data_IF_876231395308
#
_entry.id   IF_876231395308
#
_cell.length_a   1.000
_cell.length_b   1.000
_cell.length_c   1.000
_cell.angle_alpha   90.00
_cell.angle_beta   90.00
_cell.angle_gamma   90.00
#
_symmetry.space_group_name_H-M   'P 1'
#
loop_
_entity.id
_entity.type
_entity.pdbx_description
1 polymer ?
#
# COMPACT_ATOMS: atom_id res chain seq x y z
N UNK A 1 -6.80 -3.97 55.45
CA UNK A 1 -8.35 -3.71 53.53
C UNK A 1 -7.83 -2.89 52.45
N UNK A 2 -7.61 -1.90 52.81
CA UNK A 2 -7.35 -1.08 51.29
C UNK A 2 -6.26 -1.09 50.31
N UNK A 3 -5.14 -2.05 50.86
CA UNK A 3 -4.41 -2.26 49.76
C UNK A 3 -4.35 -3.61 49.26
N UNK A 4 -5.83 -4.04 49.40
CA UNK A 4 -5.92 -5.67 48.86
C UNK A 4 -7.23 -4.71 47.71
N UNK A 5 -7.59 -3.44 48.03
CA UNK A 5 -8.69 -2.87 46.46
C UNK A 5 -7.99 -2.09 45.57
N UNK A 6 -6.39 -1.86 46.35
CA UNK A 6 -5.59 -1.08 45.48
C UNK A 6 -4.81 -2.40 44.62
N UNK A 7 -4.86 -3.28 44.69
CA UNK A 7 -4.30 -4.44 44.24
C UNK A 7 -4.69 -5.11 43.14
N UNK A 8 -6.48 -4.61 43.57
CA UNK A 8 -7.34 -5.27 42.40
C UNK A 8 -8.01 -4.41 41.08
N UNK A 9 -7.78 -2.86 41.42
CA UNK A 9 -7.75 -2.19 40.67
C UNK A 9 -6.73 -1.66 39.49
N UNK A 10 -5.35 -2.20 40.20
CA UNK A 10 -4.29 -1.91 39.38
C UNK A 10 -4.32 -3.29 38.55
N UNK A 11 -4.93 -4.27 39.06
CA UNK A 11 -5.24 -5.51 37.76
C UNK A 11 -6.14 -5.61 36.84
N UNK A 12 -7.16 -4.57 37.26
CA UNK A 12 -8.35 -4.60 35.94
C UNK A 12 -7.75 -3.81 35.13
N UNK A 13 -6.44 -2.29 35.80
CA UNK A 13 -6.63 -1.34 34.58
C UNK A 13 -5.37 -2.58 33.68
N UNK A 14 -4.35 -3.13 33.77
CA UNK A 14 -3.88 -4.23 33.38
C UNK A 14 -4.59 -5.07 32.21
N UNK A 15 -5.72 -4.98 32.54
CA UNK A 15 -6.47 -6.67 31.21
C UNK A 15 -7.06 -5.44 30.66
N UNK A 16 -6.97 -4.00 30.50
CA UNK A 16 -7.21 -3.53 29.26
C UNK A 16 -6.30 -3.05 28.21
N UNK A 17 -5.12 -3.40 28.38
CA UNK A 17 -4.00 -3.69 27.39
C UNK A 17 -4.02 -4.42 26.38
N UNK A 18 -5.06 -5.49 26.05
CA UNK A 18 -5.25 -6.60 24.74
C UNK A 18 -6.63 -5.33 24.29
N UNK A 19 -6.05 -3.92 23.19
CA UNK A 19 -7.11 -3.73 22.39
C UNK A 19 -5.98 -4.52 21.18
N UNK A 20 -6.02 -5.91 20.22
CA UNK A 20 -6.21 -6.04 19.52
C UNK A 20 -6.80 -5.18 18.78
N UNK A 21 -6.40 -4.15 18.25
CA UNK A 21 -6.88 -3.23 16.56
C UNK A 21 -8.06 -4.79 16.31
N UNK A 22 -9.15 -4.89 16.35
CA UNK A 22 -9.96 -6.21 15.77
C UNK A 22 -10.05 -4.90 14.03
N UNK A 23 -9.39 -5.64 13.27
CA UNK A 23 -9.25 -5.14 11.93
C UNK A 23 -10.61 -5.87 11.79
N UNK A 24 -11.90 -5.25 11.96
CA UNK A 24 -13.42 -5.80 11.57
C UNK A 24 -13.12 -7.17 10.66
N UNK A 25 -13.10 -8.16 11.84
CA UNK A 25 -13.09 -9.76 11.06
C UNK A 25 -14.36 -10.36 10.35
N UNK A 26 -14.64 -8.82 10.05
CA UNK A 26 -16.46 -9.44 9.21
C UNK A 26 -15.98 -10.41 8.10
N UNK A 27 -16.36 -11.82 8.24
CA UNK A 27 -15.60 -12.83 7.66
C UNK A 27 -15.38 -12.47 6.19
N UNK A 28 -13.05 -12.62 6.57
CA UNK A 28 -12.83 -12.33 5.30
C UNK A 28 -12.88 -13.14 4.39
N UNK A 29 -13.21 -13.07 3.34
CA UNK A 29 -13.69 -14.07 1.55
C UNK A 29 -12.81 -14.74 1.37
N UNK A 30 -11.17 -14.84 2.49
CA UNK A 30 -9.74 -14.77 2.10
C UNK A 30 -9.46 -13.43 1.75
N UNK A 31 -7.89 -13.68 1.75
CA UNK A 31 -7.18 -12.56 1.03
C UNK A 31 -6.16 -13.32 -0.26
N UNK A 32 -5.68 -12.41 -0.70
CA UNK A 32 -4.52 -12.27 -1.73
C UNK A 32 -3.23 -11.28 -1.94
N UNK A 33 -2.62 -11.27 -3.20
CA UNK A 33 -1.45 -10.67 -3.44
C UNK A 33 -2.30 -9.61 -4.35
N UNK A 34 -1.75 -8.95 -4.25
CA UNK A 34 -2.13 -7.23 -5.05
C UNK A 34 -0.89 -7.44 -6.39
N UNK A 35 -1.71 -7.97 -7.85
CA UNK A 35 -0.83 -8.11 -8.90
C UNK A 35 -1.10 -6.61 -9.68
N UNK A 36 -0.32 -6.33 -10.35
CA UNK A 36 -0.77 -5.18 -11.16
C UNK A 36 0.03 -4.89 -12.81
N UNK A 37 -0.74 -4.62 -14.23
CA UNK A 37 -0.03 -4.74 -15.03
C UNK A 37 -0.12 -3.44 -15.87
N UNK A 38 0.91 -2.63 -15.84
CA UNK A 38 0.92 -1.46 -16.72
C UNK A 38 0.74 -1.21 -18.22
N UNK A 39 -0.40 -0.95 -18.67
CA UNK A 39 -0.57 -0.56 -20.23
C UNK A 39 0.00 0.59 -20.71
N UNK A 40 0.75 1.64 -19.93
CA UNK A 40 1.42 2.83 -20.68
C UNK A 40 2.87 3.06 -20.27
N UNK A 41 2.87 3.62 -21.18
CA UNK A 41 4.73 4.38 -21.63
C UNK A 41 5.48 4.81 -20.23
N UNK A 42 4.49 5.23 -19.26
CA UNK A 42 4.98 5.85 -18.11
C UNK A 42 4.98 4.29 -17.01
N UNK A 43 6.27 4.79 -15.74
CA UNK A 43 6.06 4.05 -14.66
C UNK A 43 4.58 4.67 -14.03
N UNK A 44 4.30 3.46 -13.44
CA UNK A 44 3.73 3.31 -11.92
C UNK A 44 4.50 3.49 -10.68
N UNK A 45 4.65 4.82 -10.51
CA UNK A 45 5.90 4.71 -9.42
C UNK A 45 5.70 4.30 -7.95
N UNK A 46 3.81 4.49 -7.85
CA UNK A 46 3.07 3.71 -6.57
C UNK A 46 1.79 3.63 -7.09
N UNK A 47 1.44 2.40 -6.32
CA UNK A 47 -0.02 2.14 -6.53
C UNK A 47 -0.86 1.44 -5.30
N UNK A 48 -1.80 1.70 -4.64
CA UNK A 48 -2.49 0.95 -3.79
C UNK A 48 -4.25 0.72 -4.20
N UNK A 49 -4.39 -0.30 -2.98
CA UNK A 49 -5.37 -0.84 -3.64
C UNK A 49 -6.32 -0.51 -1.95
N UNK A 50 -7.33 0.65 -1.79
CA UNK A 50 -8.42 0.65 -0.43
C UNK A 50 -6.99 1.56 0.44
N UNK A 51 -5.94 2.13 0.16
CA UNK A 51 -4.94 1.99 1.06
C UNK A 51 -4.14 1.28 1.15
N UNK A 52 -4.13 -0.11 0.75
CA UNK A 52 -3.25 -0.73 1.05
C UNK A 52 -1.93 -0.88 -0.29
N UNK A 53 -0.43 -0.65 0.01
CA UNK A 53 0.22 -0.73 -0.75
C UNK A 53 0.47 -1.81 -2.06
N UNK A 54 0.39 -1.52 -2.99
CA UNK A 54 1.00 -2.66 -4.09
C UNK A 54 2.55 -3.24 -3.96
N UNK A 55 3.27 -2.24 -3.46
CA UNK A 55 4.91 -2.71 -2.91
C UNK A 55 5.68 -2.14 -3.79
N UNK A 56 5.42 -2.82 -5.13
CA UNK A 56 5.98 -2.53 -6.76
C UNK A 56 5.95 -1.33 -7.29
N UNK A 57 7.06 -0.33 -7.55
CA UNK A 57 6.99 0.11 -8.78
C UNK A 57 7.14 -0.70 -10.45
N UNK A 58 6.22 -0.31 -10.98
CA UNK A 58 5.49 -1.20 -12.44
C UNK A 58 6.46 -0.23 -13.64
N UNK A 59 7.62 -0.96 -14.00
CA UNK A 59 7.61 -0.05 -15.09
C UNK A 59 6.71 -0.10 -16.61
N UNK A 60 6.80 0.89 -17.69
CA UNK A 60 6.46 0.61 -19.07
C UNK A 60 5.97 -0.96 -19.61
N UNK A 61 4.95 -0.85 -20.04
CA UNK A 61 4.23 -2.07 -20.30
C UNK A 61 5.20 -3.64 -19.56
N UNK A 62 4.84 -3.65 -18.41
CA UNK A 62 5.54 -4.36 -17.78
C UNK A 62 4.39 -4.48 -16.22
N UNK A 63 4.44 -6.32 -15.68
CA UNK A 63 3.97 -6.71 -14.99
C UNK A 63 4.83 -6.72 -13.14
N UNK A 64 4.00 -6.62 -12.25
CA UNK A 64 4.58 -6.30 -10.53
C UNK A 64 3.34 -6.15 -9.86
N UNK A 65 3.64 -6.01 -8.39
CA UNK A 65 2.96 -6.72 -7.33
C UNK A 65 4.03 -6.73 -5.93
N UNK A 66 2.84 -7.64 -5.44
CA UNK A 66 3.49 -8.30 -4.41
C UNK A 66 2.90 -7.92 -3.02
N UNK A 67 2.17 -7.26 -3.09
CA UNK A 67 1.16 -6.62 -1.67
C UNK A 67 0.74 -7.52 -1.51
N UNK A 68 1.14 -8.15 -0.15
CA UNK A 68 0.30 -9.23 0.67
C UNK A 68 -1.08 -8.63 1.20
N UNK A 69 -2.02 -9.61 1.33
CA UNK A 69 -2.59 -10.15 2.27
C UNK A 69 -4.21 -9.17 2.08
N UNK A 70 -4.23 -8.85 0.91
CA UNK A 70 -5.32 -7.64 0.46
C UNK A 70 -6.70 -8.77 1.20
N UNK A 71 -7.51 -8.45 1.85
CA UNK A 71 -8.34 -8.77 2.33
C UNK A 71 -9.79 -8.60 1.53
N UNK A 72 -10.79 -9.38 0.83
CA UNK A 72 -12.04 -9.50 0.34
C UNK A 72 -13.38 -9.92 1.54
N UNK A 73 -14.07 -9.42 0.78
CA UNK A 73 -16.05 -9.88 1.76
C UNK A 73 -15.83 -11.04 1.18
N UNK A 74 -16.10 -11.91 2.27
CA UNK A 74 -16.89 -13.16 1.96
C UNK A 74 -18.04 -13.28 0.64
N UNK A 75 -19.18 -12.44 0.79
CA UNK A 75 -19.80 -12.48 -0.31
C UNK A 75 -19.66 -11.19 -0.99
N UNK A 76 -19.80 -11.65 -2.59
CA UNK A 76 -19.33 -11.02 -3.57
C UNK A 76 -20.90 -10.35 -3.79
N UNK A 77 -20.95 -8.94 -3.90
CA UNK A 77 -22.28 -8.08 -4.37
C UNK A 77 -21.84 -7.51 -5.82
N UNK A 78 -23.20 -7.25 -6.59
CA UNK A 78 -23.04 -6.56 -7.74
C UNK A 78 -22.77 -5.00 -6.79
N UNK A 79 -21.62 -4.45 -7.94
CA UNK A 79 -21.37 -2.96 -7.67
C UNK A 79 -20.54 -2.76 -6.45
N UNK A 80 -19.76 -3.85 -6.31
CA UNK A 80 -18.68 -3.62 -5.28
C UNK A 80 -17.48 -3.12 -6.26
N UNK A 81 -17.07 -1.94 -5.52
CA UNK A 81 -15.36 -1.72 -5.76
C UNK A 81 -14.32 -1.44 -5.15
N UNK A 82 -13.11 -1.15 -5.56
CA UNK A 82 -12.07 -0.68 -4.44
C UNK A 82 -11.58 0.63 -5.21
N UNK A 83 -11.05 1.41 -4.33
CA UNK A 83 -10.53 2.79 -4.68
C UNK A 83 -8.74 2.37 -4.79
N UNK A 84 -8.61 2.42 -6.34
CA UNK A 84 -7.24 2.56 -6.70
C UNK A 84 -6.85 4.30 -6.26
N UNK A 85 -5.20 4.59 -5.70
CA UNK A 85 -4.66 5.34 -5.60
C UNK A 85 -3.20 5.10 -6.40
N UNK A 86 -2.54 5.97 -7.07
CA UNK A 86 -1.30 5.69 -8.22
C UNK A 86 -0.90 7.12 -8.24
N UNK A 87 0.33 6.46 -8.50
CA UNK A 87 1.38 8.08 -9.35
C UNK A 87 2.14 7.70 -10.65
N UNK A 88 2.01 8.15 -11.36
CA UNK A 88 2.53 8.20 -12.82
C UNK A 88 4.00 8.80 -13.45
N UNK A 89 5.34 8.19 -13.33
CA UNK A 89 6.10 9.12 -13.81
C UNK A 89 7.03 8.38 -15.00
N UNK A 90 8.41 8.76 -14.83
CA UNK A 90 9.37 8.42 -15.60
C UNK A 90 10.19 7.45 -15.38
N UNK A 91 10.03 6.37 -15.92
CA UNK A 91 10.56 4.91 -15.25
C UNK A 91 11.38 4.56 -15.17
N UNK A 92 12.01 5.17 -16.30
CA UNK A 92 14.00 5.26 -16.71
C UNK A 92 14.22 6.50 -16.65
N UNK A 93 15.83 6.59 -16.44
CA UNK A 93 16.78 7.19 -16.76
C UNK A 93 17.36 7.68 -18.02
N UNK A 94 16.41 6.90 -18.82
CA UNK A 94 16.81 6.87 -20.01
C UNK A 94 17.54 8.19 -20.82
N UNK A 95 18.76 8.04 -21.20
CA UNK A 95 19.29 9.46 -21.73
C UNK A 95 19.30 10.55 -21.27
N UNK A 96 19.71 9.75 -19.83
CA UNK A 96 19.82 11.22 -19.01
C UNK A 96 21.67 10.72 -19.12
N UNK A 97 22.02 12.30 -19.06
CA UNK A 97 23.41 12.97 -19.72
C UNK A 97 24.05 12.84 -18.36
N UNK A 98 23.70 12.63 -17.26
CA UNK A 98 24.26 13.01 -15.91
C UNK A 98 24.70 14.57 -16.25
N UNK A 99 25.46 14.66 -14.99
CA UNK A 99 25.31 16.45 -14.56
C UNK A 99 26.65 17.24 -14.94
N UNK A 100 27.38 16.61 -15.67
CA UNK A 100 28.66 17.08 -15.86
C UNK A 100 28.33 18.09 -17.35
N UNK A 101 27.15 17.63 -18.07
CA UNK A 101 27.48 18.98 -19.25
C UNK A 101 25.51 19.65 -18.90
N UNK A 102 25.33 20.47 -18.68
CA UNK A 102 24.48 21.11 -18.45
C UNK A 102 23.46 21.64 -19.57
N UNK A 103 23.84 22.02 -20.54
CA UNK A 103 22.68 22.03 -21.26
C UNK A 103 22.58 20.62 -22.03
N UNK A 104 22.86 19.78 -21.86
CA UNK A 104 22.58 18.10 -22.04
C UNK A 104 21.51 17.90 -21.49
N UNK A 105 21.73 18.26 -19.94
CA UNK A 105 20.68 18.20 -18.84
C UNK A 105 19.31 19.01 -18.74
N UNK A 106 19.78 19.92 -19.23
CA UNK A 106 18.42 21.32 -19.78
C UNK A 106 17.74 20.80 -20.70
N UNK A 107 18.43 20.03 -21.88
CA UNK A 107 17.74 19.53 -23.14
C UNK A 107 16.90 18.17 -22.86
N UNK A 108 17.55 17.32 -21.91
CA UNK A 108 17.07 16.32 -21.73
C UNK A 108 15.84 16.50 -20.26
N UNK A 109 15.85 17.51 -19.72
CA UNK A 109 14.66 17.65 -18.66
C UNK A 109 13.42 18.46 -19.40
N UNK A 110 13.67 18.85 -20.33
CA UNK A 110 12.27 19.24 -21.27
C UNK A 110 11.47 18.38 -22.24
N UNK A 111 11.99 17.11 -22.11
CA UNK A 111 11.39 16.23 -22.98
C UNK A 111 10.40 15.67 -22.04
#
# INVERSE_FOLDING_TARGET
MKIRHYLVVLGALMLTGCSQQQANAESRGGGGTIEAINHTKWAINHFSVDGQSGIDIIGPYQGGGGGCCYGVPAKWRPGMTVKIDWETGVGYSMDFPGYENWDKYLAWKKK
#
